data_IF_766954700968
#
_entry.id   IF_766954700968
#
_cell.length_a   1.000
_cell.length_b   1.000
_cell.length_c   1.000
_cell.angle_alpha   90.00
_cell.angle_beta   90.00
_cell.angle_gamma   90.00
#
_symmetry.space_group_name_H-M   'P 1'
#
loop_
_entity.id
_entity.type
_entity.pdbx_description
1 polymer ?
#
# COMPACT_ATOMS: atom_id res chain seq x y z
N UNK A 1 10.83 -11.54 31.86
CA UNK A 1 9.32 -11.18 31.88
C UNK A 1 8.43 -10.65 30.35
N UNK A 2 7.58 -11.94 30.65
CA UNK A 2 6.64 -11.99 29.14
C UNK A 2 5.96 -9.84 29.38
N UNK A 3 6.23 -9.08 27.83
CA UNK A 3 5.79 -7.81 28.48
C UNK A 3 4.47 -7.54 27.88
N UNK A 4 3.62 -7.73 28.96
CA UNK A 4 2.06 -7.26 28.80
C UNK A 4 2.03 -6.56 27.70
N UNK A 5 1.06 -7.97 26.42
CA UNK A 5 1.11 -7.40 25.01
C UNK A 5 -0.18 -6.00 24.95
N UNK A 6 -0.12 -4.82 25.12
CA UNK A 6 -1.15 -4.28 24.77
C UNK A 6 -2.16 -4.59 23.67
N UNK A 7 -3.24 -4.93 23.66
CA UNK A 7 -4.36 -4.97 22.52
C UNK A 7 -4.07 -3.86 21.92
N UNK A 8 -3.90 -3.16 21.11
CA UNK A 8 -4.45 -2.28 20.24
C UNK A 8 -5.31 -2.34 19.31
N UNK A 9 -6.17 -1.67 19.24
CA UNK A 9 -7.08 -1.74 18.43
C UNK A 9 -6.82 -0.83 16.90
N UNK A 10 -6.87 -1.79 15.51
CA UNK A 10 -6.48 -1.36 14.31
C UNK A 10 -7.28 -1.99 13.23
N UNK A 11 -7.15 -1.23 12.55
CA UNK A 11 -8.50 -1.83 11.37
C UNK A 11 -7.21 -2.57 9.86
N UNK A 12 -7.13 -3.85 9.54
CA UNK A 12 -6.41 -4.26 8.93
C UNK A 12 -6.51 -4.41 7.48
N UNK A 13 -6.07 -4.04 6.34
CA UNK A 13 -7.03 -4.58 5.14
C UNK A 13 -5.28 -4.87 4.44
N UNK A 14 -5.29 -5.45 3.35
CA UNK A 14 -4.15 -6.23 2.06
C UNK A 14 -4.78 -5.78 1.24
N UNK A 15 -3.43 -5.10 0.59
CA UNK A 15 -3.25 -4.75 -0.93
C UNK A 15 -1.97 -5.53 -1.89
N UNK A 16 -2.66 -5.47 -2.67
CA UNK A 16 -1.94 -6.82 -4.06
C UNK A 16 -1.57 -5.89 -5.12
N UNK A 17 -0.20 -5.92 -5.71
CA UNK A 17 -0.35 -4.85 -7.40
C UNK A 17 0.64 -6.13 -7.83
N UNK A 18 0.64 -6.14 -9.20
CA UNK A 18 2.07 -7.35 -9.55
C UNK A 18 2.22 -8.78 -8.65
N UNK A 19 3.21 -8.90 -8.34
CA UNK A 19 4.11 -10.03 -7.27
C UNK A 19 4.21 -9.24 -5.90
N UNK A 20 4.08 -8.01 -5.71
CA UNK A 20 4.03 -7.22 -4.59
C UNK A 20 2.66 -7.18 -3.48
N UNK A 21 2.65 -7.85 -2.01
CA UNK A 21 1.56 -7.99 -1.24
C UNK A 21 2.24 -7.01 -0.04
N UNK A 22 1.43 -5.92 0.24
CA UNK A 22 0.93 -5.26 1.28
C UNK A 22 0.06 -5.46 2.35
N UNK A 23 0.55 -5.33 3.73
CA UNK A 23 -0.69 -5.59 4.80
C UNK A 23 -0.53 -4.31 5.21
N UNK A 24 -1.33 -3.90 5.55
CA UNK A 24 -1.62 -2.17 6.45
C UNK A 24 -2.36 -2.51 7.64
N UNK A 25 -1.94 -1.69 8.35
CA UNK A 25 -2.57 -1.48 9.60
C UNK A 25 -2.76 -0.20 9.80
N UNK A 26 -3.92 0.45 10.21
CA UNK A 26 -4.16 1.66 10.44
C UNK A 26 -4.68 1.40 12.30
N UNK A 27 -3.56 2.45 12.95
CA UNK A 27 -4.42 2.27 14.42
C UNK A 27 -4.55 3.69 14.74
N UNK A 28 -5.85 3.62 15.08
CA UNK A 28 -6.55 4.60 16.12
C UNK A 28 -5.42 5.04 17.32
N UNK A 29 -4.92 6.26 16.75
CA UNK A 29 -4.25 6.65 18.56
C UNK A 29 -5.33 7.93 19.29
N UNK A 30 -5.55 7.68 20.82
CA UNK A 30 -6.00 8.91 21.28
C UNK A 30 -4.65 9.76 21.24
N UNK A 31 -5.15 11.26 20.99
CA UNK A 31 -4.36 12.11 21.22
C UNK A 31 -2.80 12.15 21.63
N UNK A 32 -2.81 11.72 23.02
CA UNK A 32 -1.76 11.68 23.59
C UNK A 32 -0.81 10.63 24.24
N UNK A 33 -1.78 9.38 23.31
CA UNK A 33 -0.82 7.66 23.43
C UNK A 33 0.16 7.65 22.03
N UNK A 34 1.72 7.60 22.50
CA UNK A 34 2.66 7.29 21.75
C UNK A 34 2.38 5.74 21.46
N UNK A 35 1.95 5.18 20.39
CA UNK A 35 2.19 3.64 20.26
C UNK A 35 3.49 3.10 19.35
N UNK A 36 3.82 2.06 20.12
CA UNK A 36 4.89 1.39 20.00
C UNK A 36 5.04 0.11 19.44
N UNK A 37 4.71 0.02 17.76
CA UNK A 37 5.14 -0.90 16.59
C UNK A 37 6.38 -1.38 16.33
N UNK A 38 6.47 -2.27 16.21
CA UNK A 38 7.61 -3.26 15.91
C UNK A 38 8.54 -2.33 16.55
N UNK A 39 9.06 -2.06 18.13
CA UNK A 39 9.98 -1.74 18.80
C UNK A 39 10.19 -0.07 18.39
N UNK A 40 9.36 0.47 17.73
CA UNK A 40 9.57 2.44 17.43
C UNK A 40 8.42 2.75 17.94
N UNK A 41 8.63 3.46 18.89
CA UNK A 41 7.49 4.75 19.58
C UNK A 41 6.58 5.52 18.28
N UNK A 42 5.71 5.67 17.53
CA UNK A 42 5.08 6.46 16.76
C UNK A 42 3.78 7.35 17.37
N UNK A 43 4.28 8.64 16.61
CA UNK A 43 3.00 9.61 16.84
C UNK A 43 2.12 9.38 16.24
N UNK A 44 0.81 9.82 16.50
CA UNK A 44 0.14 10.31 15.63
C UNK A 44 0.41 10.97 14.08
N UNK A 45 0.00 10.90 13.05
CA UNK A 45 0.36 10.78 11.52
C UNK A 45 1.48 10.10 10.96
N UNK A 46 2.29 9.33 12.12
CA UNK A 46 3.28 8.69 11.43
C UNK A 46 3.00 8.03 10.61
N UNK A 47 4.25 7.09 9.73
CA UNK A 47 3.86 6.08 8.97
C UNK A 47 5.33 5.58 8.63
N UNK A 48 5.05 3.96 9.05
CA UNK A 48 6.38 2.73 9.03
C UNK A 48 6.22 1.95 7.89
N UNK A 49 6.78 1.88 7.01
CA UNK A 49 6.96 1.35 6.20
C UNK A 49 8.03 -0.07 6.71
N UNK A 50 8.03 -1.59 6.63
CA UNK A 50 9.27 -2.25 6.60
C UNK A 50 10.20 -2.16 8.08
N UNK A 51 9.41 -1.58 9.06
CA UNK A 51 10.55 -0.84 9.81
C UNK A 51 11.24 0.27 10.10
N UNK A 52 11.03 0.83 8.70
CA UNK A 52 11.73 2.39 7.72
C UNK A 52 10.46 3.40 8.19
N UNK A 53 11.03 4.55 8.69
CA UNK A 53 10.75 5.64 8.26
C UNK A 53 9.68 6.13 6.77
N UNK A 54 8.32 6.31 6.53
CA UNK A 54 8.11 6.74 5.31
C UNK A 54 8.83 7.33 4.19
N UNK A 55 9.53 8.71 5.27
CA UNK A 55 10.69 9.57 4.16
C UNK A 55 12.27 9.19 3.65
N UNK A 56 12.82 7.95 4.55
CA UNK A 56 13.37 7.15 4.13
C UNK A 56 13.24 5.97 3.09
N UNK A 57 11.78 5.73 3.17
CA UNK A 57 11.52 4.32 2.09
C UNK A 57 11.25 5.00 0.43
N UNK A 58 10.45 6.33 0.71
CA UNK A 58 9.54 6.78 -0.61
C UNK A 58 10.68 8.05 -0.34
N UNK A 59 11.87 8.39 -1.21
CA UNK A 59 12.68 9.39 -1.33
C UNK A 59 11.87 10.25 -2.33
N UNK A 60 11.48 10.06 -3.37
CA UNK A 60 10.79 10.88 -4.75
C UNK A 60 9.58 11.31 -4.12
N UNK A 61 8.97 12.77 -4.96
CA UNK A 61 8.25 13.32 -3.84
C UNK A 61 6.75 12.70 -4.70
N UNK A 62 6.62 12.05 -6.27
CA UNK A 62 5.63 11.72 -6.95
C UNK A 62 5.59 10.24 -6.38
N UNK A 63 6.31 9.74 -5.71
CA UNK A 63 6.12 7.95 -5.30
C UNK A 63 5.14 8.53 -3.42
N UNK A 64 5.81 9.47 -2.91
CA UNK A 64 5.18 10.38 -1.71
C UNK A 64 3.60 10.46 -1.91
N UNK A 65 3.20 11.64 -2.68
CA UNK A 65 2.05 11.48 -3.33
C UNK A 65 1.06 10.38 -3.51
N UNK A 66 1.86 9.61 -3.92
CA UNK A 66 0.59 8.34 -4.50
C UNK A 66 0.48 7.41 -3.67
N UNK A 67 1.25 7.61 -1.99
CA UNK A 67 1.42 6.90 -1.00
C UNK A 67 0.42 7.58 -0.54
N UNK A 68 0.06 8.72 -0.74
CA UNK A 68 -0.49 9.79 0.85
C UNK A 68 -2.03 10.30 -0.27
N UNK A 69 -1.91 9.90 -1.72
CA UNK A 69 -3.05 9.91 -2.06
C UNK A 69 -4.72 9.60 -1.64
N UNK A 70 -4.91 8.55 -0.95
CA UNK A 70 -6.22 7.74 -0.47
C UNK A 70 -6.40 8.50 0.84
N UNK A 71 -5.10 9.32 1.78
CA UNK A 71 -5.56 9.79 2.85
C UNK A 71 -5.52 10.90 2.42
N UNK A 72 -5.27 11.67 1.88
CA UNK A 72 -5.35 13.33 1.15
C UNK A 72 -7.10 13.48 0.42
N UNK A 73 -7.89 12.54 -0.37
CA UNK A 73 -9.29 12.22 -0.71
C UNK A 73 -9.83 12.27 0.60
N UNK A 74 -9.81 11.68 1.73
CA UNK A 74 -10.50 11.26 2.80
C UNK A 74 -10.55 12.20 3.76
N UNK A 75 -9.62 13.44 3.95
CA UNK A 75 -9.28 13.84 4.26
C UNK A 75 -8.82 13.29 5.63
N UNK A 76 -8.09 12.28 5.76
CA UNK A 76 -8.09 11.45 7.22
C UNK A 76 -6.30 11.54 7.37
N UNK A 77 -5.35 12.35 7.43
CA UNK A 77 -4.26 12.54 6.88
C UNK A 77 -3.20 12.09 8.29
N UNK A 78 -4.00 13.11 9.11
CA UNK A 78 -2.85 13.39 10.31
C UNK A 78 -3.92 12.33 11.84
N UNK A 79 -5.24 11.36 11.13
CA UNK A 79 -5.87 10.79 12.01
C UNK A 79 -5.77 9.70 12.31
N UNK A 80 -4.23 9.05 11.60
CA UNK A 80 -4.70 7.66 12.12
C UNK A 80 -2.68 7.45 12.37
N UNK A 81 -2.23 6.60 13.13
CA UNK A 81 -0.84 6.25 12.73
C UNK A 81 -0.86 4.60 12.00
N UNK A 82 -0.33 4.56 10.48
CA UNK A 82 0.23 3.47 9.83
C UNK A 82 1.33 2.75 10.03
N UNK A 83 1.05 1.46 10.27
CA UNK A 83 2.01 0.56 9.67
C UNK A 83 1.52 -0.29 8.48
N UNK A 84 2.88 -0.47 7.72
CA UNK A 84 2.76 -0.94 6.71
C UNK A 84 3.79 -2.56 6.44
N UNK A 85 3.35 -3.07 6.13
CA UNK A 85 4.21 -4.48 6.01
C UNK A 85 4.56 -5.13 4.56
N UNK A 86 5.52 -4.80 3.50
CA UNK A 86 5.21 -5.31 1.84
C UNK A 86 6.38 -6.07 1.89
N UNK A 87 6.11 -6.99 1.07
CA UNK A 87 6.83 -8.16 0.48
C UNK A 87 6.52 -8.16 -0.76
N UNK A 88 7.46 -8.66 -1.42
CA UNK A 88 8.11 -8.95 -3.17
C UNK A 88 7.76 -7.78 -4.20
N UNK A 89 7.91 -8.17 -5.65
CA UNK A 89 7.67 -7.39 -6.24
C UNK A 89 9.28 -6.86 -6.57
N UNK A 90 8.53 -5.22 -7.08
CA UNK A 90 9.69 -4.00 -6.67
C UNK A 90 8.78 -2.70 -6.21
N UNK A 91 10.12 -1.62 -6.13
CA UNK A 91 9.18 -0.80 -5.96
C UNK A 91 8.12 0.42 -5.99
N UNK A 92 7.59 0.02 -7.44
CA UNK A 92 6.69 0.57 -7.64
C UNK A 92 5.06 -0.10 -7.99
N UNK A 93 5.30 -1.51 -7.84
CA UNK A 93 4.39 -2.22 -7.65
C UNK A 93 4.09 -2.50 -6.15
N UNK A 94 5.30 -2.06 -5.22
CA UNK A 94 5.16 -2.24 -3.70
C UNK A 94 4.40 -0.96 -3.53
N UNK A 95 4.71 0.59 -4.00
CA UNK A 95 3.86 1.32 -3.68
C UNK A 95 2.25 1.28 -4.03
N UNK A 96 1.92 0.63 -5.25
CA UNK A 96 1.12 0.73 -5.47
C UNK A 96 0.22 -0.36 -5.44
N UNK A 97 0.41 -1.63 -4.07
CA UNK A 97 0.00 -2.16 -3.43
C UNK A 97 -0.12 -1.47 -1.88
N UNK A 98 0.59 -0.52 -1.58
CA UNK A 98 0.14 -0.06 -0.33
C UNK A 98 -1.24 1.21 -0.27
N UNK A 99 -0.73 1.63 -1.40
CA UNK A 99 -1.96 2.65 -1.85
C UNK A 99 -3.34 1.65 -1.96
N UNK A 100 -3.56 0.45 -2.38
CA UNK A 100 -4.58 -0.12 -2.48
C UNK A 100 -5.16 -0.77 -1.22
N UNK A 101 -3.91 -0.88 -0.59
CA UNK A 101 -4.12 -1.34 0.63
C UNK A 101 -4.79 -0.34 1.88
N UNK A 102 -4.15 0.38 2.04
CA UNK A 102 -4.60 1.86 2.37
C UNK A 102 -6.29 2.58 2.31
N UNK A 103 -6.42 2.09 0.92
CA UNK A 103 -7.80 2.02 0.44
C UNK A 103 -9.27 1.55 0.98
N UNK A 104 -8.47 0.26 1.16
CA UNK A 104 -8.71 -0.75 1.66
C UNK A 104 -9.62 -0.82 3.54
N UNK A 105 -8.26 -0.43 3.94
CA UNK A 105 -8.61 0.21 5.16
C UNK A 105 -8.95 0.86 5.90
N UNK A 106 -9.28 2.49 4.84
CA UNK A 106 -9.98 3.26 5.33
C UNK A 106 -11.24 3.22 4.77
N UNK A 107 -11.66 2.16 3.95
CA UNK A 107 -12.78 2.24 3.66
C UNK A 107 -13.42 1.15 4.72
N UNK A 108 -12.34 0.51 5.61
CA UNK A 108 -13.27 -0.55 6.54
C UNK A 108 -13.46 0.58 8.17
N UNK A 109 -12.66 1.67 8.13
CA UNK A 109 -12.89 2.44 9.41
C UNK A 109 -14.38 3.69 9.36
N UNK A 110 -14.47 4.20 8.07
CA UNK A 110 -15.94 4.46 7.70
C UNK A 110 -15.83 4.41 6.02
N UNK A 111 -17.43 3.13 6.59
CA UNK A 111 -17.73 2.68 5.01
C UNK A 111 -18.99 3.39 3.98
N UNK A 112 -19.48 4.62 4.86
CA UNK A 112 -20.36 5.23 4.27
C UNK A 112 -19.99 6.55 3.84
N UNK A 113 -18.57 7.22 4.48
CA UNK A 113 -18.25 8.70 3.92
C UNK A 113 -16.69 8.18 3.10
N UNK A 114 -15.97 7.08 3.38
CA UNK A 114 -15.04 6.58 2.41
C UNK A 114 -15.09 6.08 1.14
N UNK A 115 -16.08 5.09 1.20
CA UNK A 115 -16.36 3.85 0.36
C UNK A 115 -16.67 4.99 -1.20
N UNK A 116 -17.81 5.58 -1.07
CA UNK A 116 -18.04 6.24 -2.37
C UNK A 116 -16.98 7.11 -2.92
N UNK A 117 -16.17 7.55 -2.19
CA UNK A 117 -15.08 8.68 -3.07
C UNK A 117 -13.76 7.82 -3.55
N UNK A 118 -13.70 6.95 -2.41
CA UNK A 118 -12.27 6.07 -2.84
C UNK A 118 -12.79 4.89 -4.15
N UNK A 119 -14.18 4.99 -4.32
CA UNK A 119 -14.83 3.94 -5.48
C UNK A 119 -14.68 4.65 -6.56
N UNK A 120 -15.13 6.04 -7.05
CA UNK A 120 -15.19 7.06 -7.61
C UNK A 120 -13.71 7.09 -8.02
N UNK A 121 -12.49 7.68 -7.12
CA UNK A 121 -11.01 7.29 -7.75
C UNK A 121 -10.29 6.48 -8.14
N UNK A 122 -11.07 5.50 -8.00
CA UNK A 122 -10.60 3.41 -8.61
C UNK A 122 -9.57 3.20 -7.73
N UNK A 123 -9.71 3.10 -6.81
CA UNK A 123 -8.61 3.04 -5.57
C UNK A 123 -9.28 1.72 -4.57
N UNK A 124 -10.35 1.50 -4.83
CA UNK A 124 -10.75 -0.43 -4.38
C UNK A 124 -10.47 -1.30 -5.65
N UNK A 125 -10.63 -0.62 -6.53
CA UNK A 125 -9.92 -1.60 -7.57
C UNK A 125 -9.09 -1.89 -7.72
N UNK A 126 -8.49 -3.43 -7.96
CA UNK A 126 -7.16 -3.71 -8.29
C UNK A 126 -6.73 -3.78 -9.59
N UNK A 127 -5.37 -2.97 -9.95
CA UNK A 127 -5.16 -3.07 -11.42
C UNK A 127 -4.68 -4.62 -11.33
N UNK A 128 -5.42 -5.37 -12.69
CA UNK A 128 -5.02 -6.95 -12.84
C UNK A 128 -4.06 -6.91 -13.99
N UNK A 129 -3.46 -6.03 -14.65
CA UNK A 129 -2.47 -6.20 -15.72
C UNK A 129 -1.16 -6.89 -15.16
N UNK A 130 -0.78 -7.92 -15.37
CA UNK A 130 0.49 -8.75 -15.08
C UNK A 130 1.04 -9.10 -16.36
N UNK A 131 2.59 -9.09 -16.11
CA UNK A 131 3.74 -9.26 -17.41
C UNK A 131 2.94 -10.86 -17.88
N UNK A 132 2.55 -10.37 -19.21
CA UNK A 132 2.35 -11.74 -19.67
C UNK A 132 3.56 -12.81 -20.15
N UNK A 133 3.08 -14.18 -20.14
CA UNK A 133 4.52 -14.75 -20.07
C UNK A 133 4.82 -14.91 -21.98
N UNK A 134 6.23 -15.65 -22.16
CA UNK A 134 6.76 -15.85 -23.64
C UNK A 134 6.18 -16.70 -23.61
N UNK A 135 5.60 -16.63 -24.61
CA UNK A 135 5.06 -17.88 -25.83
C UNK A 135 6.52 -18.81 -26.46
N UNK A 136 6.26 -19.88 -26.59
CA UNK A 136 7.27 -20.54 -27.51
C UNK A 136 7.11 -19.89 -29.07
N UNK A 137 7.69 -20.15 -29.76
CA UNK A 137 8.24 -19.41 -31.08
C UNK A 137 8.42 -18.08 -31.05
N UNK A 138 7.96 -17.37 -29.94
CA UNK A 138 8.22 -15.43 -30.09
C UNK A 138 9.54 -15.46 -29.80
N UNK A 139 9.91 -14.32 -31.06
CA UNK A 139 10.88 -13.41 -30.59
C UNK A 139 11.57 -12.60 -29.87
N UNK A 140 11.50 -13.78 -28.56
CA UNK A 140 12.41 -13.10 -27.39
C UNK A 140 11.15 -12.25 -26.31
N UNK A 141 10.13 -11.66 -26.66
CA UNK A 141 9.05 -10.95 -25.63
C UNK A 141 7.64 -11.65 -25.65
N UNK A 142 6.82 -11.74 -25.27
CA UNK A 142 5.38 -12.03 -25.14
C UNK A 142 4.48 -12.06 -26.62
N UNK A 143 4.44 -10.99 -27.53
CA UNK A 143 3.66 -10.42 -28.35
C UNK A 143 4.62 -10.27 -29.45
N UNK A 144 6.02 -10.53 -29.77
CA UNK A 144 6.68 -9.89 -30.37
C UNK A 144 7.20 -11.13 -31.59
N UNK A 145 6.69 -10.85 -32.59
CA UNK A 145 6.63 -12.41 -33.64
C UNK A 145 8.49 -12.13 -34.20
N UNK A 146 8.93 -12.91 -34.62
CA UNK A 146 9.90 -12.98 -35.55
C UNK A 146 10.12 -12.85 -36.79
N UNK A 147 10.82 -11.96 -37.49
CA UNK A 147 11.04 -11.50 -38.69
C UNK A 147 10.96 -12.76 -39.78
N UNK A 148 9.46 -13.09 -40.40
CA UNK A 148 9.90 -14.29 -41.52
C UNK A 148 10.60 -13.31 -42.72
N UNK A 149 11.72 -13.80 -43.70
CA UNK A 149 11.33 -13.51 -45.32
C UNK A 149 10.50 -13.98 -45.58
N UNK A 150 9.71 -12.98 -46.14
CA UNK A 150 8.75 -13.29 -47.34
C UNK A 150 9.41 -13.49 -48.95
N UNK A 151 9.75 -14.44 -48.99
CA UNK A 151 10.24 -14.86 -50.45
C UNK A 151 9.55 -14.74 -51.70
#
# INVERSE_FOLDING_TARGET
MVKKTINLQYYEAVGRRKGSVARVRLYIADKNKNITVNGKKLSQGEIIVNNKLFNEVFKREVERQKFLFPLNITDNRDRFTISVLVKGGGKTGQLDAIRHGLARALSLVDEDACKPTLRHEGLLTRDARVRERRKVGMGGKARRKKQSPKR
#
